data_IF_210482154603
#
_entry.id   IF_210482154603
#
_cell.length_a   1.000
_cell.length_b   1.000
_cell.length_c   1.000
_cell.angle_alpha   90.00
_cell.angle_beta   90.00
_cell.angle_gamma   90.00
#
_symmetry.space_group_name_H-M   'P 1'
#
loop_
_entity.id
_entity.type
_entity.pdbx_description
1 polymer ?
#
# COMPACT_ATOMS: atom_id res chain seq x y z
N UNK A 1 14.51 30.23 15.36
CA UNK A 1 13.81 30.81 14.44
C UNK A 1 12.43 30.38 14.94
N UNK A 2 12.30 29.21 14.69
CA UNK A 2 11.02 28.80 14.81
C UNK A 2 10.47 28.80 16.12
N UNK A 3 11.28 27.85 16.99
CA UNK A 3 10.52 28.33 18.48
C UNK A 3 10.40 29.71 18.69
N UNK A 4 11.04 30.19 18.79
CA UNK A 4 10.71 31.85 18.60
C UNK A 4 9.51 32.37 18.19
N UNK A 5 9.36 31.97 16.94
CA UNK A 5 8.21 32.44 16.88
C UNK A 5 6.83 32.03 17.09
N UNK A 6 6.59 30.00 17.39
CA UNK A 6 5.99 29.38 17.74
C UNK A 6 5.78 30.25 19.42
N UNK A 7 6.52 30.95 20.47
CA UNK A 7 6.15 31.35 21.62
C UNK A 7 5.61 32.55 21.55
N UNK A 8 5.23 32.96 20.05
CA UNK A 8 4.74 34.61 19.77
C UNK A 8 2.96 34.01 19.53
N UNK A 9 2.94 33.32 19.11
CA UNK A 9 1.88 32.98 19.06
C UNK A 9 0.86 32.65 20.31
N UNK A 10 0.92 32.74 21.49
CA UNK A 10 0.76 32.61 22.62
C UNK A 10 -0.09 33.86 23.09
N UNK A 11 0.50 34.91 22.51
CA UNK A 11 0.18 36.11 22.88
C UNK A 11 -0.41 36.92 21.99
N UNK A 12 -1.06 36.05 20.94
CA UNK A 12 -1.61 36.88 19.62
C UNK A 12 -3.06 37.57 19.94
N UNK A 13 -3.57 38.41 19.55
CA UNK A 13 -4.97 38.32 19.25
C UNK A 13 -6.33 37.33 19.13
N UNK A 14 -5.57 36.68 17.52
CA UNK A 14 -6.44 35.46 17.24
C UNK A 14 -5.42 34.01 17.02
N UNK A 15 -6.47 32.80 17.73
CA UNK A 15 -5.34 31.22 17.93
C UNK A 15 -5.00 31.50 16.77
N UNK A 16 -4.09 30.37 16.85
CA UNK A 16 -3.10 29.99 16.09
C UNK A 16 -2.78 28.40 16.68
N UNK A 17 -3.69 27.57 15.66
CA UNK A 17 -3.31 26.27 15.71
C UNK A 17 -2.23 25.99 14.43
N UNK A 18 -0.76 25.26 14.86
CA UNK A 18 -0.06 24.97 13.86
C UNK A 18 0.27 23.40 14.00
N UNK A 19 0.01 22.71 12.69
CA UNK A 19 -0.18 21.12 12.87
C UNK A 19 1.24 20.91 11.84
N UNK A 20 2.06 19.92 12.17
CA UNK A 20 2.88 19.62 11.48
C UNK A 20 3.07 17.93 11.97
N UNK A 21 3.95 16.93 10.49
CA UNK A 21 3.82 16.19 10.27
C UNK A 21 5.41 15.40 10.23
N UNK A 22 5.89 14.11 10.69
CA UNK A 22 6.84 13.96 10.77
C UNK A 22 6.56 11.96 10.89
N UNK A 23 8.04 11.59 9.72
CA UNK A 23 7.58 10.29 10.34
C UNK A 23 8.74 9.44 11.00
N UNK A 24 9.73 10.49 11.10
CA UNK A 24 10.58 10.07 11.89
C UNK A 24 10.56 11.70 13.86
N UNK A 25 9.89 10.72 14.37
CA UNK A 25 9.24 11.57 15.38
C UNK A 25 10.30 11.72 16.67
N UNK A 26 11.41 11.26 16.57
CA UNK A 26 12.81 10.68 17.33
C UNK A 26 14.09 11.74 17.18
N UNK A 27 13.95 12.16 16.01
CA UNK A 27 14.78 13.57 14.95
C UNK A 27 14.91 14.94 16.13
N UNK A 28 13.38 15.13 16.45
CA UNK A 28 12.81 16.46 16.95
C UNK A 28 13.32 17.17 18.15
N UNK A 29 13.63 17.93 17.84
CA UNK A 29 14.38 18.46 19.03
C UNK A 29 13.22 18.60 19.99
N UNK A 30 13.95 18.44 21.37
CA UNK A 30 12.98 17.60 22.64
C UNK A 30 12.28 19.37 22.98
N UNK A 31 13.02 20.51 22.48
CA UNK A 31 12.47 22.02 22.67
C UNK A 31 10.78 21.99 21.89
N UNK A 32 10.99 21.72 20.57
CA UNK A 32 9.58 21.46 19.68
C UNK A 32 8.24 20.91 20.46
N UNK A 33 8.60 20.12 21.06
CA UNK A 33 7.53 19.30 22.10
C UNK A 33 7.17 19.47 23.42
N UNK A 34 7.20 20.62 24.01
CA UNK A 34 7.68 21.19 25.31
C UNK A 34 5.61 21.84 24.69
N UNK A 35 5.03 22.18 26.28
CA UNK A 35 4.21 22.60 26.38
C UNK A 35 3.94 23.90 25.48
N UNK A 36 2.46 24.42 24.71
CA UNK A 36 2.30 25.61 23.92
C UNK A 36 2.88 26.09 23.15
N UNK A 37 4.03 24.66 22.31
CA UNK A 37 4.35 24.62 21.03
C UNK A 37 3.84 23.02 20.37
N UNK A 38 4.24 22.06 20.02
CA UNK A 38 3.48 20.77 19.88
C UNK A 38 3.26 19.81 20.75
N UNK A 39 2.68 20.29 21.75
CA UNK A 39 2.18 19.91 22.58
C UNK A 39 1.05 18.57 22.87
N UNK A 40 1.05 18.19 21.29
CA UNK A 40 0.22 16.54 21.45
C UNK A 40 0.31 16.15 19.81
N UNK A 41 0.87 15.07 20.40
CA UNK A 41 1.51 14.44 19.22
C UNK A 41 0.24 12.90 19.02
N UNK A 42 -0.30 12.57 17.78
CA UNK A 42 -1.33 12.04 17.19
C UNK A 42 -0.40 10.98 16.30
N UNK A 43 -0.46 9.47 16.27
CA UNK A 43 -0.16 8.77 15.92
C UNK A 43 -1.12 7.98 14.67
N UNK A 44 -0.79 8.29 13.59
CA UNK A 44 -1.67 7.75 12.33
C UNK A 44 -1.02 6.68 12.02
N UNK A 45 -1.70 5.69 12.28
CA UNK A 45 -1.29 4.29 12.01
C UNK A 45 -1.76 4.03 10.89
N UNK A 46 -0.89 2.74 10.26
CA UNK A 46 -1.91 1.88 8.60
C UNK A 46 -3.58 1.95 9.24
N UNK A 47 -3.73 2.01 8.01
CA UNK A 47 -5.68 2.07 8.25
C UNK A 47 -5.88 0.42 8.35
N UNK A 48 -6.42 -0.39 9.15
CA UNK A 48 -7.39 -1.28 9.48
C UNK A 48 -8.31 -1.83 7.94
N UNK A 49 -8.87 -2.78 7.81
CA UNK A 49 -9.57 -3.48 6.87
C UNK A 49 -11.26 -1.99 6.27
N UNK A 50 -11.50 -1.79 7.26
CA UNK A 50 -12.11 -0.68 7.45
C UNK A 50 -11.91 0.49 6.77
N UNK A 51 -10.75 1.45 7.48
CA UNK A 51 -10.14 1.73 6.73
C UNK A 51 -10.23 2.29 5.72
N UNK A 52 -8.91 1.22 5.27
CA UNK A 52 -8.50 0.93 3.95
C UNK A 52 -9.77 1.15 2.87
N UNK A 53 -11.20 0.33 3.26
CA UNK A 53 -12.37 0.29 2.33
C UNK A 53 -12.49 1.58 2.21
N UNK A 54 -12.71 2.65 3.27
CA UNK A 54 -13.22 4.14 2.94
C UNK A 54 -12.17 5.19 2.24
N UNK A 55 -11.25 4.94 2.46
CA UNK A 55 -10.08 5.04 1.27
C UNK A 55 -10.06 4.65 0.37
N UNK A 56 -10.09 4.00 -0.32
CA UNK A 56 -10.28 3.09 -1.60
C UNK A 56 -11.32 4.14 -1.88
N UNK A 57 -12.96 3.88 -1.49
CA UNK A 57 -14.07 4.72 -1.95
C UNK A 57 -13.82 6.13 -1.89
N UNK A 58 -13.02 7.19 -1.23
CA UNK A 58 -12.59 8.33 -1.57
C UNK A 58 -11.69 8.33 -3.09
N UNK A 59 -10.91 7.54 -2.99
CA UNK A 59 -9.87 7.40 -3.92
C UNK A 59 -10.94 7.43 -5.76
N UNK A 60 -11.39 6.45 -5.43
CA UNK A 60 -12.39 5.69 -6.65
C UNK A 60 -13.49 6.36 -7.15
N UNK A 61 -14.12 7.85 -6.55
CA UNK A 61 -14.81 9.02 -6.98
C UNK A 61 -14.31 9.60 -7.87
N UNK A 62 -12.76 9.75 -8.01
CA UNK A 62 -12.20 10.15 -8.78
C UNK A 62 -11.76 9.48 -10.23
N UNK A 63 -12.15 8.15 -10.49
CA UNK A 63 -12.06 7.70 -11.68
C UNK A 63 -13.32 6.66 -11.66
N UNK A 64 -13.42 6.51 -13.54
CA UNK A 64 -14.61 5.94 -13.63
C UNK A 64 -14.64 4.42 -13.37
N UNK A 65 -15.59 3.67 -12.65
CA UNK A 65 -15.14 2.55 -12.22
C UNK A 65 -16.09 1.68 -12.90
N UNK A 66 -15.90 0.25 -13.24
CA UNK A 66 -17.11 -0.59 -13.66
C UNK A 66 -17.85 -0.87 -12.53
N UNK A 67 -19.07 -1.36 -12.61
CA UNK A 67 -20.31 -1.51 -12.07
C UNK A 67 -20.03 -3.20 -11.11
N UNK A 68 -19.10 -3.80 -11.88
CA UNK A 68 -18.61 -4.84 -11.66
C UNK A 68 -17.44 -4.91 -10.23
N UNK A 69 -17.51 -3.85 -9.54
CA UNK A 69 -15.63 -4.02 -9.18
C UNK A 69 -16.61 -3.96 -7.63
N UNK A 70 -15.87 -5.07 -7.02
CA UNK A 70 -15.87 -5.59 -5.37
C UNK A 70 -14.78 -4.78 -4.37
N UNK A 71 -15.08 -3.52 -3.82
CA UNK A 71 -14.13 -2.62 -3.27
C UNK A 71 -13.72 -3.44 -1.48
N UNK A 72 -14.75 -4.32 -1.31
CA UNK A 72 -13.79 -5.16 -0.27
C UNK A 72 -13.40 -5.92 -0.38
N UNK A 73 -13.37 -6.57 -1.28
CA UNK A 73 -12.03 -7.62 -2.01
C UNK A 73 -11.04 -7.26 -2.57
N UNK A 74 -10.72 -5.89 -2.31
CA UNK A 74 -9.71 -4.79 -2.90
C UNK A 74 -9.19 -4.86 -1.64
N UNK A 75 -9.80 -4.23 -0.99
CA UNK A 75 -9.17 -3.92 0.71
C UNK A 75 -9.11 -4.99 1.48
N UNK A 76 -9.37 -6.22 1.38
CA UNK A 76 -8.35 -7.78 1.91
C UNK A 76 -7.55 -7.84 1.13
N UNK A 77 -7.20 -7.24 0.01
CA UNK A 77 -6.27 -7.53 -0.80
C UNK A 77 -4.74 -6.88 -0.57
N UNK A 78 -5.26 -5.46 -0.37
CA UNK A 78 -4.10 -4.80 0.31
C UNK A 78 -4.14 -4.37 1.63
N UNK A 79 -4.12 -5.35 2.78
CA UNK A 79 -3.45 -5.87 3.61
C UNK A 79 -2.35 -4.80 4.26
N UNK A 80 -2.12 -4.24 5.23
CA UNK A 80 -0.83 -3.67 5.33
C UNK A 80 -0.49 -2.16 4.59
N UNK A 81 -1.16 -1.94 3.52
CA UNK A 81 -0.90 -0.84 2.92
C UNK A 81 -1.41 0.67 2.83
N UNK A 82 -0.63 1.55 2.98
CA UNK A 82 -0.66 2.70 3.86
C UNK A 82 -1.57 3.60 2.83
N UNK A 83 -2.27 4.85 3.44
CA UNK A 83 -3.37 5.61 2.55
C UNK A 83 -2.53 6.21 1.20
N UNK A 84 -1.02 6.30 1.24
CA UNK A 84 -0.51 6.38 -0.30
C UNK A 84 -0.09 5.17 -1.31
N UNK A 85 -0.30 4.70 -0.79
CA UNK A 85 0.02 2.58 -1.60
C UNK A 85 -1.31 2.54 -1.92
N UNK A 86 -2.26 2.75 -1.44
CA UNK A 86 -4.00 2.70 -2.36
C UNK A 86 -4.21 4.12 -2.88
N UNK A 87 -3.85 5.29 -2.31
CA UNK A 87 -4.00 6.21 -3.56
C UNK A 87 -3.00 5.77 -5.25
N UNK A 88 -1.63 5.42 -5.36
CA UNK A 88 -0.97 5.12 -6.07
C UNK A 88 -1.73 3.64 -6.87
N UNK A 89 -1.98 2.56 -6.44
CA UNK A 89 -2.73 1.83 -6.36
C UNK A 89 -4.06 1.94 -7.01
N UNK A 90 -4.87 2.65 -6.56
CA UNK A 90 -6.11 3.51 -7.86
C UNK A 90 -5.43 4.14 -9.14
N UNK A 91 -4.55 4.73 -9.16
CA UNK A 91 -3.49 5.78 -10.16
C UNK A 91 -3.11 4.39 -11.07
N UNK A 92 -2.89 3.51 -10.74
CA UNK A 92 -1.88 2.38 -11.57
C UNK A 92 -3.11 2.01 -12.19
N UNK A 93 -4.09 1.60 -11.56
CA UNK A 93 -5.57 0.68 -12.34
C UNK A 93 -6.03 1.74 -13.34
N UNK A 94 -5.63 2.77 -13.31
CA UNK A 94 -6.19 4.05 -14.06
C UNK A 94 -5.53 3.85 -15.29
N UNK A 95 -4.32 4.10 -15.03
CA UNK A 95 -3.20 3.65 -16.02
C UNK A 95 -3.08 2.48 -17.05
N UNK A 96 -3.39 1.18 -16.65
CA UNK A 96 -3.94 0.10 -16.82
C UNK A 96 -5.05 -0.19 -18.03
N UNK A 97 -6.24 0.56 -17.57
CA UNK A 97 -7.37 0.81 -18.05
C UNK A 97 -7.24 1.84 -19.00
N UNK A 98 -6.60 2.41 -19.22
CA UNK A 98 -6.20 3.19 -20.36
C UNK A 98 -5.26 2.96 -21.45
N UNK A 99 -4.07 2.55 -21.17
CA UNK A 99 -3.47 1.72 -21.93
C UNK A 99 -4.49 0.94 -22.74
N UNK A 100 -4.85 -0.57 -22.17
CA UNK A 100 -6.27 -1.39 -22.73
C UNK A 100 -7.21 -0.58 -23.32
N UNK A 101 -7.18 0.82 -23.51
CA UNK A 101 -7.84 1.88 -24.29
C UNK A 101 -9.64 1.35 -24.05
N UNK A 102 -9.80 1.22 -22.40
CA UNK A 102 -11.30 0.86 -21.67
C UNK A 102 -11.35 2.44 -21.16
N UNK A 103 -12.96 2.88 -21.24
CA UNK A 103 -13.06 3.99 -20.64
C UNK A 103 -13.61 3.21 -19.13
N UNK A 104 -13.55 2.62 -18.03
CA UNK A 104 -13.37 2.57 -17.42
C UNK A 104 -12.79 1.26 -16.34
N UNK A 105 -12.08 1.72 -15.12
CA UNK A 105 -11.41 0.57 -14.87
C UNK A 105 -12.25 -0.78 -14.53
N UNK A 106 -11.76 -1.68 -14.14
CA UNK A 106 -12.35 -3.17 -14.51
C UNK A 106 -11.48 -3.73 -12.74
N UNK A 107 -11.92 -4.92 -12.28
CA UNK A 107 -11.55 -5.91 -11.21
C UNK A 107 -9.86 -6.19 -11.06
N UNK A 108 -10.04 -6.59 -12.56
CA UNK A 108 -8.76 -7.17 -13.37
C UNK A 108 -7.58 -5.84 -12.83
N UNK A 109 -7.80 -4.61 -13.35
CA UNK A 109 -6.58 -3.38 -13.36
C UNK A 109 -6.63 -3.16 -12.10
N UNK A 110 -7.14 -3.30 -11.10
CA UNK A 110 -6.98 -2.93 -9.26
C UNK A 110 -6.48 -4.41 -9.15
N UNK A 111 -6.35 -5.12 -9.24
CA UNK A 111 -5.52 -6.93 -8.89
C UNK A 111 -4.35 -6.35 -9.78
N UNK A 112 -4.44 -6.44 -10.98
CA UNK A 112 -2.89 -5.89 -11.04
C UNK A 112 -1.96 -4.97 -10.62
N UNK A 113 -3.03 -3.83 -10.70
CA UNK A 113 -2.57 -2.79 -9.96
C UNK A 113 -1.77 -3.44 -8.55
N UNK A 114 -2.40 -3.77 -7.67
CA UNK A 114 -1.95 -4.16 -6.36
C UNK A 114 -0.82 -5.15 -6.71
N UNK A 115 -0.42 -6.28 -7.52
CA UNK A 115 0.89 -6.58 -7.80
C UNK A 115 1.67 -5.96 -8.33
N UNK A 116 1.91 -5.18 -8.90
CA UNK A 116 2.76 -4.23 -9.65
C UNK A 116 3.11 -3.14 -8.13
N UNK A 117 2.21 -2.63 -7.44
CA UNK A 117 2.83 -1.99 -5.87
C UNK A 117 3.47 -3.02 -5.19
N UNK A 118 2.83 -4.11 -4.80
CA UNK A 118 3.94 -4.93 -4.14
C UNK A 118 5.25 -5.35 -5.00
N UNK A 119 4.61 -6.87 -6.09
CA UNK A 119 6.24 -7.02 -6.73
C UNK A 119 6.95 -6.57 -7.35
N UNK A 120 6.56 -5.00 -7.59
CA UNK A 120 7.41 -4.02 -9.07
C UNK A 120 6.75 -4.97 -10.46
N UNK A 121 6.98 -3.59 -11.35
CA UNK A 121 6.69 -4.43 -12.85
C UNK A 121 6.90 -5.23 -13.20
N UNK A 122 6.43 -5.81 -14.29
CA UNK A 122 6.75 -7.32 -14.86
C UNK A 122 7.73 -6.89 -15.59
N UNK A 123 8.89 -7.76 -15.70
CA UNK A 123 9.54 -7.92 -16.57
C UNK A 123 9.42 -8.42 -18.09
N UNK A 124 8.99 -7.75 -18.73
CA UNK A 124 8.53 -8.20 -20.35
C UNK A 124 9.82 -8.89 -21.27
N UNK A 125 10.96 -8.31 -20.56
CA UNK A 125 12.55 -8.72 -21.68
C UNK A 125 13.02 -9.78 -21.14
N UNK A 126 12.48 -10.52 -20.20
CA UNK A 126 13.28 -11.96 -19.64
C UNK A 126 12.45 -12.99 -19.85
N UNK A 127 12.70 -13.96 -20.51
CA UNK A 127 12.24 -14.76 -21.08
C UNK A 127 12.81 -15.87 -20.65
N UNK A 128 12.24 -16.31 -19.39
CA UNK A 128 12.49 -17.40 -18.81
C UNK A 128 12.88 -19.14 -19.77
N UNK A 129 13.63 -19.76 -19.19
CA UNK A 129 14.36 -21.14 -20.62
C UNK A 129 12.98 -21.96 -19.96
N UNK A 130 12.56 -23.31 -20.51
CA UNK A 130 11.28 -24.04 -19.72
C UNK A 130 12.08 -24.80 -18.74
N UNK A 131 13.13 -24.73 -18.40
CA UNK A 131 13.76 -25.35 -16.86
C UNK A 131 13.73 -24.78 -16.22
N UNK A 132 14.67 -23.26 -15.99
CA UNK A 132 14.08 -22.23 -15.15
C UNK A 132 13.09 -21.98 -14.74
N UNK A 133 11.82 -22.14 -15.39
CA UNK A 133 10.51 -22.09 -14.92
C UNK A 133 10.24 -23.16 -14.22
N UNK A 134 10.28 -23.97 -14.79
CA UNK A 134 9.86 -25.32 -13.69
C UNK A 134 10.78 -25.04 -12.26
N UNK A 135 12.37 -25.08 -12.50
CA UNK A 135 12.82 -24.54 -11.14
C UNK A 135 12.13 -23.77 -10.13
N UNK A 136 11.70 -22.66 -10.58
CA UNK A 136 11.37 -20.98 -10.15
C UNK A 136 9.90 -21.77 -9.75
N UNK A 137 8.81 -22.42 -10.19
CA UNK A 137 7.90 -23.18 -9.84
C UNK A 137 7.97 -23.89 -8.82
N UNK A 138 8.69 -24.83 -9.05
CA UNK A 138 8.90 -25.83 -7.62
C UNK A 138 9.43 -25.00 -6.08
N UNK A 139 9.80 -23.90 -6.58
CA UNK A 139 10.46 -23.17 -5.38
C UNK A 139 9.43 -22.18 -4.68
N UNK A 140 8.49 -21.71 -5.71
CA UNK A 140 7.31 -20.99 -5.26
C UNK A 140 6.47 -21.82 -4.76
N UNK A 141 5.98 -22.77 -4.99
CA UNK A 141 5.00 -23.92 -4.25
C UNK A 141 5.58 -24.18 -3.25
N UNK A 142 6.68 -24.60 -3.65
CA UNK A 142 7.37 -24.71 -1.63
C UNK A 142 7.06 -23.77 -0.66
N UNK A 143 7.38 -22.18 -0.89
CA UNK A 143 6.82 -21.31 -0.20
C UNK A 143 5.72 -21.70 0.23
N UNK A 144 4.56 -21.58 -0.76
CA UNK A 144 3.05 -21.78 -0.90
C UNK A 144 2.87 -22.65 0.06
N UNK A 145 3.17 -23.98 -0.12
CA UNK A 145 2.55 -25.52 0.80
C UNK A 145 3.28 -25.23 2.03
N UNK A 146 4.93 -24.51 1.99
CA UNK A 146 5.12 -24.52 4.06
C UNK A 146 4.35 -23.34 4.56
N UNK A 147 4.15 -21.89 3.88
CA UNK A 147 3.17 -21.02 4.54
C UNK A 147 1.47 -21.48 4.54
N UNK A 148 1.52 -22.24 4.05
CA UNK A 148 -0.06 -23.03 4.08
C UNK A 148 -0.02 -24.19 5.18
N UNK A 149 0.84 -24.90 5.50
CA UNK A 149 0.71 -26.07 6.72
C UNK A 149 1.34 -25.80 7.94
N UNK A 150 2.06 -24.46 7.95
CA UNK A 150 2.32 -23.76 9.13
C UNK A 150 1.85 -23.35 10.45
N UNK A 151 1.51 -23.70 11.36
CA UNK A 151 0.78 -23.25 12.18
C UNK A 151 0.92 -21.29 12.46
N UNK A 152 -0.68 -20.43 12.37
CA UNK A 152 -0.33 -19.14 12.16
C UNK A 152 0.69 -18.17 10.63
N UNK A 153 0.75 -19.47 9.89
CA UNK A 153 0.87 -18.82 8.25
C UNK A 153 -0.10 -18.20 7.16
N UNK A 154 0.47 -17.44 6.72
CA UNK A 154 -0.45 -16.19 6.14
C UNK A 154 -1.15 -17.11 4.82
N UNK A 155 -2.32 -16.36 4.37
CA UNK A 155 -3.31 -17.24 3.51
C UNK A 155 -2.67 -17.35 2.50
N UNK A 156 -2.28 -18.24 1.23
CA UNK A 156 -1.02 -17.95 -0.32
C UNK A 156 -2.79 -17.48 -0.76
N UNK A 157 -3.13 -16.15 -1.65
CA UNK A 157 -3.27 -15.41 -2.62
C UNK A 157 -2.94 -15.87 -3.90
N UNK A 158 -1.73 -16.26 -4.33
CA UNK A 158 -0.94 -16.21 -5.42
C UNK A 158 0.18 -16.65 -5.79
N UNK A 159 0.33 -17.70 -6.73
CA UNK A 159 1.61 -17.92 -7.23
C UNK A 159 1.84 -17.46 -8.52
N UNK A 160 2.95 -17.23 -8.70
CA UNK A 160 3.65 -16.27 -9.97
C UNK A 160 4.81 -16.75 -10.30
N UNK A 161 5.37 -17.50 -11.19
CA UNK A 161 6.57 -17.80 -12.23
C UNK A 161 6.94 -16.42 -12.95
N UNK A 162 6.17 -15.69 -12.94
CA UNK A 162 6.35 -14.21 -13.70
C UNK A 162 7.35 -13.06 -13.57
N UNK A 163 8.60 -12.80 -13.58
CA UNK A 163 9.49 -12.02 -12.90
C UNK A 163 9.33 -10.72 -12.78
N UNK A 164 9.46 -10.15 -11.99
CA UNK A 164 8.85 -8.61 -11.59
C UNK A 164 9.87 -8.08 -10.63
N UNK A 165 10.01 -7.15 -10.66
CA UNK A 165 11.05 -5.93 -9.87
C UNK A 165 12.48 -6.24 -10.49
N UNK A 166 13.22 -5.99 -9.11
CA UNK A 166 14.67 -5.50 -9.64
C UNK A 166 15.33 -7.44 -10.16
N UNK A 167 14.95 -8.22 -8.87
CA UNK A 167 15.67 -9.34 -8.97
C UNK A 167 14.48 -10.90 -8.57
N UNK A 168 13.10 -10.91 -8.73
CA UNK A 168 12.27 -11.96 -8.31
C UNK A 168 12.41 -12.78 -9.83
N UNK A 169 12.43 -13.93 -9.79
CA UNK A 169 11.96 -14.31 -10.62
C UNK A 169 10.68 -14.99 -10.62
N UNK A 170 10.23 -15.00 -9.34
CA UNK A 170 8.77 -15.41 -9.18
C UNK A 170 8.60 -15.24 -7.86
N UNK A 171 7.09 -14.95 -7.24
CA UNK A 171 6.64 -14.73 -6.24
C UNK A 171 5.39 -15.46 -6.06
N UNK A 172 5.00 -15.67 -4.59
CA UNK A 172 4.35 -15.80 -3.82
C UNK A 172 3.50 -15.01 -2.92
N UNK A 173 2.28 -14.79 -2.92
CA UNK A 173 1.74 -13.36 -2.23
C UNK A 173 0.98 -14.09 -1.58
N UNK A 174 1.26 -14.24 -0.38
CA UNK A 174 0.41 -14.21 1.32
C UNK A 174 -0.04 -12.92 1.79
N UNK A 175 -1.13 -13.45 2.33
CA UNK A 175 -2.25 -12.14 2.90
C UNK A 175 -2.47 -12.25 4.23
N UNK A 176 -2.19 -12.19 5.44
CA UNK A 176 -2.49 -12.28 7.01
C UNK A 176 -3.70 -12.85 6.55
N UNK A 177 -3.65 -13.44 7.82
CA UNK A 177 -4.85 -13.77 8.20
C UNK A 177 -6.19 -13.08 9.08
N UNK A 178 -5.25 -12.59 10.00
CA UNK A 178 -5.55 -11.50 10.91
C UNK A 178 -4.97 -10.18 10.76
N UNK A 179 -5.10 -8.95 11.15
CA UNK A 179 -4.86 -7.64 10.90
C UNK A 179 -4.40 -7.65 12.85
N UNK A 180 -3.33 -7.82 12.99
CA UNK A 180 -2.24 -7.70 14.24
C UNK A 180 -1.99 -6.01 14.59
#
# INVERSE_FOLDING_TARGET
QLLTEMDGFASADKPVIVLAATNQPEVLDAALLRPGRFDRQVLVDRPDLSGRKTILEIYTKKVKLSDSIDLDSIAQATSGFAGADLANMVNEAALLAARAKRKSVEQQDLSEAIERVVAGLEKKSRVLQDDEKKVVAYHEVGHAIVGHLMPGGSKVAKISIVPRGMSALGYTLQLPTEER
#
